data_IF_994496165658
#
_entry.id   IF_994496165658
#
_cell.length_a   1.000
_cell.length_b   1.000
_cell.length_c   1.000
_cell.angle_alpha   90.00
_cell.angle_beta   90.00
_cell.angle_gamma   90.00
#
_symmetry.space_group_name_H-M   'P 1'
#
loop_
_entity.id
_entity.type
_entity.pdbx_description
1 polymer ?
#
# COMPACT_ATOMS: atom_id res chain seq x y z
N UNK A 1 -16.26 -28.86 10.10
CA UNK A 1 -16.16 -28.66 8.96
C UNK A 1 -17.80 -27.99 9.13
N UNK A 2 -19.09 -29.68 9.30
CA UNK A 2 -19.89 -29.26 8.76
C UNK A 2 -20.69 -28.08 10.38
N UNK A 3 -20.15 -28.12 12.02
CA UNK A 3 -20.48 -27.67 12.93
C UNK A 3 -20.41 -25.76 12.52
N UNK A 4 -18.83 -26.02 12.19
CA UNK A 4 -18.71 -23.75 11.93
C UNK A 4 -19.70 -23.59 10.30
N UNK A 5 -20.23 -24.70 9.58
CA UNK A 5 -20.93 -24.11 8.72
C UNK A 5 -22.47 -24.09 9.51
N UNK A 6 -23.05 -24.44 10.04
CA UNK A 6 -23.91 -24.73 10.73
C UNK A 6 -24.03 -23.19 11.63
N UNK A 7 -23.11 -22.99 12.23
CA UNK A 7 -23.09 -21.47 13.19
C UNK A 7 -22.79 -20.04 12.41
N UNK A 8 -22.27 -20.27 10.95
CA UNK A 8 -22.27 -19.41 10.13
C UNK A 8 -23.19 -19.02 9.57
N UNK A 9 -24.12 -19.88 9.57
CA UNK A 9 -25.74 -19.90 8.61
C UNK A 9 -27.05 -19.44 9.46
N UNK A 10 -26.50 -19.82 10.88
CA UNK A 10 -27.59 -19.29 12.27
C UNK A 10 -26.96 -18.12 13.17
N UNK A 11 -26.08 -17.18 12.30
CA UNK A 11 -25.92 -15.92 12.75
C UNK A 11 -26.98 -14.99 12.17
N UNK A 12 -27.19 -13.90 13.02
CA UNK A 12 -28.10 -12.53 12.12
C UNK A 12 -27.35 -11.35 10.91
N UNK A 13 -26.38 -11.42 11.65
CA UNK A 13 -25.06 -10.70 10.96
C UNK A 13 -24.06 -11.31 11.43
N UNK A 14 -22.89 -11.25 10.35
CA UNK A 14 -21.79 -11.63 10.60
C UNK A 14 -20.64 -11.43 9.82
N UNK A 15 -19.26 -11.11 10.57
CA UNK A 15 -17.84 -10.34 9.47
C UNK A 15 -17.21 -11.03 9.74
N UNK A 16 -16.41 -11.29 7.80
CA UNK A 16 -15.18 -11.88 8.30
C UNK A 16 -13.70 -10.91 8.35
N UNK A 17 -13.13 -11.05 9.04
CA UNK A 17 -11.87 -10.12 9.23
C UNK A 17 -11.07 -11.00 8.41
N UNK A 18 -10.18 -10.44 6.99
CA UNK A 18 -8.81 -11.11 6.45
C UNK A 18 -7.78 -10.12 7.02
N UNK A 19 -6.51 -10.85 6.94
CA UNK A 19 -5.48 -10.26 7.32
C UNK A 19 -3.89 -11.06 6.13
N UNK A 20 -3.11 -10.70 6.19
CA UNK A 20 -2.34 -11.29 5.21
C UNK A 20 -1.57 -12.53 5.38
N UNK A 21 -1.84 -13.58 6.68
CA UNK A 21 -2.13 -15.09 6.65
C UNK A 21 -2.80 -15.52 5.72
N UNK A 22 -3.97 -15.21 4.77
CA UNK A 22 -4.71 -15.79 4.15
C UNK A 22 -4.50 -15.06 2.06
N UNK A 23 -3.79 -13.87 2.77
CA UNK A 23 -3.49 -13.28 1.02
C UNK A 23 -1.85 -13.55 0.81
N UNK A 24 -0.73 -13.95 1.36
CA UNK A 24 0.34 -14.51 1.50
C UNK A 24 0.65 -15.75 1.26
N UNK A 25 -0.44 -16.35 1.87
CA UNK A 25 -0.20 -17.89 1.56
C UNK A 25 -0.18 -18.50 0.47
N UNK A 26 0.30 -19.66 0.36
CA UNK A 26 0.03 -20.86 -0.32
C UNK A 26 -1.49 -20.28 -1.55
N UNK A 27 -1.45 -20.09 -2.88
CA UNK A 27 -2.67 -19.86 -3.28
C UNK A 27 -3.53 -18.51 -3.23
N UNK A 28 -2.50 -17.25 -2.67
CA UNK A 28 -2.63 -15.98 -2.66
C UNK A 28 -4.14 -15.26 -2.88
N UNK A 29 -4.21 -14.78 -4.41
CA UNK A 29 -5.44 -14.38 -4.63
C UNK A 29 -6.42 -15.38 -4.64
N UNK A 30 -6.12 -16.39 -4.72
CA UNK A 30 -7.06 -17.54 -4.77
C UNK A 30 -7.77 -18.07 -3.81
N UNK A 31 -7.31 -18.17 -2.28
CA UNK A 31 -7.61 -18.04 -1.07
C UNK A 31 -8.97 -17.29 -1.35
N UNK A 32 -8.72 -15.66 -1.83
CA UNK A 32 -9.82 -14.44 -1.28
C UNK A 32 -10.54 -14.86 -2.03
N UNK A 33 -10.55 -15.36 -3.65
CA UNK A 33 -11.49 -15.53 -4.40
C UNK A 33 -12.56 -17.00 -3.51
N UNK A 34 -11.69 -17.95 -3.22
CA UNK A 34 -12.47 -19.11 -2.55
C UNK A 34 -13.62 -18.51 -0.90
N UNK A 35 -12.96 -17.74 -0.27
CA UNK A 35 -13.34 -16.70 0.87
C UNK A 35 -14.61 -15.89 0.22
N UNK A 36 -14.41 -15.15 -1.02
CA UNK A 36 -15.57 -14.75 -1.55
C UNK A 36 -16.64 -14.94 -2.30
N UNK A 37 -16.79 -16.04 -2.41
CA UNK A 37 -17.55 -17.15 -3.08
C UNK A 37 -18.22 -18.10 -1.87
N UNK A 38 -17.26 -18.13 -0.57
CA UNK A 38 -18.05 -18.58 0.61
C UNK A 38 -18.87 -17.46 1.00
N UNK A 39 -18.59 -16.45 1.32
CA UNK A 39 -19.84 -15.32 1.76
C UNK A 39 -20.89 -15.13 0.65
N UNK A 40 -20.17 -15.38 -1.10
CA UNK A 40 -21.77 -15.14 -1.46
C UNK A 40 -22.42 -16.24 -1.29
N UNK A 41 -22.08 -17.23 -0.56
CA UNK A 41 -23.02 -18.85 -0.64
C UNK A 41 -23.77 -18.18 0.33
N UNK A 42 -22.77 -18.54 1.87
CA UNK A 42 -23.77 -17.65 2.80
C UNK A 42 -24.62 -16.66 3.19
N UNK A 43 -24.31 -15.57 2.19
CA UNK A 43 -25.18 -14.52 2.22
C UNK A 43 -26.77 -15.12 1.18
N UNK A 44 -26.98 -15.96 1.03
CA UNK A 44 -28.44 -16.42 0.67
C UNK A 44 -29.17 -17.20 2.00
N UNK A 45 -28.21 -17.40 3.24
CA UNK A 45 -29.07 -18.04 4.43
C UNK A 45 -28.72 -16.90 5.57
N UNK A 46 -27.95 -15.43 5.43
CA UNK A 46 -27.78 -14.51 6.62
C UNK A 46 -27.48 -13.64 5.84
N UNK A 47 -26.56 -12.36 6.58
CA UNK A 47 -25.67 -11.17 6.05
C UNK A 47 -24.82 -11.38 6.17
N UNK A 48 -23.53 -11.73 5.39
CA UNK A 48 -22.48 -11.74 5.88
C UNK A 48 -21.20 -10.91 5.25
N UNK A 49 -20.33 -10.16 5.89
CA UNK A 49 -19.79 -9.19 5.26
C UNK A 49 -18.28 -9.87 5.44
N UNK A 50 -16.90 -8.56 4.49
CA UNK A 50 -15.63 -8.88 5.10
C UNK A 50 -15.11 -7.58 4.63
N UNK A 51 -14.09 -7.50 6.17
CA UNK A 51 -13.37 -6.33 5.86
C UNK A 51 -11.90 -7.06 5.88
N UNK A 52 -11.47 -6.38 5.03
CA UNK A 52 -9.70 -6.58 4.88
C UNK A 52 -8.71 -5.67 6.31
N UNK A 53 -8.01 -6.52 6.93
CA UNK A 53 -7.33 -5.88 7.71
C UNK A 53 -6.03 -5.12 7.00
N UNK A 54 -5.99 -4.11 6.43
CA UNK A 54 -4.84 -2.99 5.56
C UNK A 54 -4.11 -2.35 6.59
N UNK A 55 -2.90 -2.72 6.76
CA UNK A 55 -1.88 -2.73 7.49
C UNK A 55 -1.33 -1.73 7.48
N UNK A 56 -0.68 -0.37 6.80
CA UNK A 56 -0.32 0.63 7.10
C UNK A 56 -1.94 1.59 6.98
N UNK A 57 -1.82 2.77 7.87
CA UNK A 57 -3.34 3.88 7.99
C UNK A 57 -3.34 4.49 7.13
N UNK A 58 -2.80 4.42 5.76
CA UNK A 58 -3.64 5.14 4.36
C UNK A 58 -2.95 4.16 3.20
N UNK A 59 -2.77 2.75 3.62
CA UNK A 59 -2.81 1.49 2.53
C UNK A 59 -3.99 1.78 1.38
N UNK A 60 -5.21 2.28 2.12
CA UNK A 60 -6.26 2.25 1.41
C UNK A 60 -6.79 3.63 0.79
N UNK A 61 -6.20 4.72 1.56
CA UNK A 61 -5.91 6.16 0.14
C UNK A 61 -5.14 6.21 -0.69
N UNK A 62 -4.06 5.29 -0.95
CA UNK A 62 -2.99 5.21 -1.72
C UNK A 62 -3.93 4.33 -2.82
N UNK A 63 -4.91 3.10 -2.63
CA UNK A 63 -5.23 2.65 -3.72
C UNK A 63 -6.49 3.34 -3.66
N UNK A 64 -7.20 4.20 -3.24
CA UNK A 64 -7.96 4.78 -3.79
C UNK A 64 -7.72 6.09 -4.81
N UNK A 65 -6.84 7.09 -4.02
CA UNK A 65 -6.47 7.89 -5.14
C UNK A 65 -6.15 7.31 -6.10
N UNK A 66 -4.92 6.56 -6.00
CA UNK A 66 -4.91 6.18 -7.88
C UNK A 66 -5.62 5.20 -8.49
N UNK A 67 -6.65 4.72 -7.81
CA UNK A 67 -8.02 4.00 -8.86
C UNK A 67 -9.03 5.54 -9.51
N UNK A 68 -8.96 6.54 -8.62
CA UNK A 68 -9.85 7.18 -8.81
C UNK A 68 -9.06 8.39 -10.37
N UNK A 69 -7.55 8.06 -10.09
CA UNK A 69 -6.96 9.56 -11.01
C UNK A 69 -6.42 8.22 -12.38
N UNK A 70 -6.42 7.04 -12.28
CA UNK A 70 -6.17 5.97 -13.46
C UNK A 70 -6.92 4.89 -14.17
N UNK A 71 -8.15 4.67 -12.90
CA UNK A 71 -8.85 3.08 -13.05
C UNK A 71 -8.13 2.13 -12.39
N UNK A 72 -7.07 1.89 -11.65
CA UNK A 72 -6.06 1.07 -11.08
C UNK A 72 -5.72 1.01 -9.75
N UNK A 73 -5.46 0.33 -8.76
CA UNK A 73 -5.39 0.33 -7.66
C UNK A 73 -4.46 0.04 -6.81
N UNK A 74 -2.89 0.07 -7.98
CA UNK A 74 -1.60 -0.51 -7.60
C UNK A 74 -1.15 -1.02 -8.86
N UNK A 75 0.10 -0.83 -8.77
CA UNK A 75 1.16 -1.68 -9.55
C UNK A 75 0.87 -0.20 -11.14
N UNK A 76 0.78 0.77 -11.39
CA UNK A 76 0.05 1.17 -12.58
C UNK A 76 1.46 1.83 -13.36
N UNK A 77 1.61 1.21 -14.60
CA UNK A 77 2.42 1.59 -15.31
C UNK A 77 2.18 2.71 -16.21
N UNK A 78 3.38 3.54 -16.55
CA UNK A 78 3.22 4.79 -17.24
C UNK A 78 4.08 4.83 -18.80
N UNK A 79 4.67 4.37 -18.36
CA UNK A 79 5.91 4.02 -19.46
C UNK A 79 5.60 4.51 -21.09
N UNK A 80 3.97 4.30 -21.09
CA UNK A 80 3.52 4.72 -22.78
C UNK A 80 2.56 5.56 -22.98
N UNK A 81 2.47 6.44 -21.63
CA UNK A 81 1.82 7.98 -21.34
C UNK A 81 0.29 7.80 -21.49
N UNK A 82 0.18 6.28 -21.09
CA UNK A 82 -0.81 6.07 -20.36
C UNK A 82 -1.19 4.68 -19.37
N UNK A 83 -2.21 5.57 -18.33
CA UNK A 83 -1.95 4.01 -17.34
C UNK A 83 -2.30 2.57 -17.94
N UNK A 84 -1.47 1.75 -17.66
CA UNK A 84 -1.21 0.54 -17.78
C UNK A 84 -1.44 -0.51 -16.29
N UNK A 85 -1.99 -1.62 -15.98
CA UNK A 85 -2.07 -2.42 -15.05
C UNK A 85 -2.03 -4.43 -15.26
N UNK A 86 -0.55 -4.62 -15.12
CA UNK A 86 -0.91 -5.87 -15.09
C UNK A 86 -0.06 -6.86 -13.85
N UNK A 87 -0.70 -6.58 -12.72
CA UNK A 87 0.27 -7.42 -11.14
C UNK A 87 0.29 -8.57 -11.99
N UNK A 88 1.81 -8.64 -11.30
CA UNK A 88 2.65 -9.67 -11.74
C UNK A 88 3.91 -9.49 -13.13
N UNK A 89 3.61 -8.52 -13.67
CA UNK A 89 4.49 -7.67 -14.70
C UNK A 89 5.02 -6.29 -14.38
N UNK A 90 3.76 -5.56 -13.21
CA UNK A 90 3.97 -4.27 -13.37
C UNK A 90 4.31 -4.13 -11.93
N UNK A 91 4.55 -4.93 -10.91
CA UNK A 91 4.41 -5.05 -9.45
C UNK A 91 6.10 -4.96 -9.36
N UNK A 92 6.45 -3.51 -8.17
CA UNK A 92 7.93 -3.63 -7.75
C UNK A 92 8.29 -4.78 -7.48
N UNK A 93 8.10 -5.57 -6.86
CA UNK A 93 8.38 -7.32 -6.62
C UNK A 93 9.24 -8.21 -7.93
N UNK A 94 8.13 -8.09 -9.21
CA UNK A 94 8.33 -8.27 -10.39
C UNK A 94 9.51 -7.49 -11.16
N UNK A 95 9.54 -6.26 -10.92
CA UNK A 95 10.17 -5.45 -11.80
C UNK A 95 11.83 -5.10 -11.25
N UNK A 96 11.89 -5.56 -9.71
CA UNK A 96 13.17 -5.22 -8.79
C UNK A 96 13.91 -6.96 -9.43
N UNK A 97 13.68 -7.70 -9.63
CA UNK A 97 13.50 -9.03 -9.78
C UNK A 97 14.61 -9.64 -10.95
N UNK A 98 13.42 -9.12 -11.84
CA UNK A 98 13.89 -8.95 -12.90
C UNK A 98 14.85 -7.99 -13.77
N UNK A 99 15.04 -7.07 -12.60
CA UNK A 99 16.41 -6.22 -12.69
C UNK A 99 15.93 -5.42 -14.19
N UNK A 100 14.31 -4.77 -14.32
CA UNK A 100 13.95 -3.48 -15.39
C UNK A 100 14.07 -2.58 -14.45
N UNK A 101 14.09 -2.20 -13.94
CA UNK A 101 13.87 -1.03 -13.43
C UNK A 101 15.54 -0.26 -13.08
N UNK A 102 16.01 1.02 -13.23
CA UNK A 102 16.98 1.78 -13.21
C UNK A 102 17.19 2.66 -12.27
N UNK A 103 16.30 2.96 -11.74
CA UNK A 103 15.98 4.04 -10.43
C UNK A 103 14.74 3.90 -9.72
N UNK A 104 14.98 3.96 -8.63
CA UNK A 104 14.08 3.78 -7.31
C UNK A 104 13.85 5.43 -6.72
N UNK A 105 12.53 5.46 -6.50
CA UNK A 105 12.00 6.64 -5.12
C UNK A 105 11.27 5.65 -4.60
N UNK A 106 11.43 5.78 -3.23
CA UNK A 106 10.77 5.32 -2.08
C UNK A 106 10.20 6.29 -0.93
N UNK A 107 8.89 6.39 -0.57
CA UNK A 107 8.25 7.58 -0.14
C UNK A 107 7.65 6.60 0.84
N UNK A 108 7.63 6.82 2.37
CA UNK A 108 7.55 6.69 3.29
C UNK A 108 7.17 5.16 3.97
N UNK A 109 8.04 4.23 3.01
CA UNK A 109 8.13 2.86 3.21
C UNK A 109 9.85 2.56 3.16
N UNK A 110 9.53 1.33 3.66
CA UNK A 110 11.49 0.39 4.56
C UNK A 110 11.22 -0.87 3.64
N UNK A 111 11.28 -0.35 2.21
CA UNK A 111 10.94 -2.00 1.49
C UNK A 111 12.38 -2.78 1.99
N UNK A 112 13.76 -2.25 2.11
CA UNK A 112 14.86 -3.02 2.42
C UNK A 112 14.88 -3.90 4.07
N UNK A 113 14.04 -3.43 4.61
CA UNK A 113 13.31 -4.88 5.74
C UNK A 113 12.79 -5.59 5.39
N UNK A 114 11.81 -5.51 4.32
CA UNK A 114 10.41 -6.45 4.13
C UNK A 114 10.57 -6.94 2.52
N UNK A 115 11.64 -7.12 1.98
CA UNK A 115 11.59 -7.46 0.58
C UNK A 115 12.15 -8.71 0.29
N UNK A 116 12.11 -9.74 -0.43
CA UNK A 116 12.69 -10.46 -0.85
C UNK A 116 14.72 -10.02 -1.13
N UNK A 117 15.36 -10.83 -0.70
CA UNK A 117 16.56 -10.68 -0.96
C UNK A 117 17.32 -10.38 -2.03
N UNK A 118 16.48 -11.15 -3.05
CA UNK A 118 16.78 -10.84 -4.55
C UNK A 118 16.64 -9.19 -5.16
N UNK A 119 15.00 -8.45 -4.80
CA UNK A 119 15.02 -7.41 -4.91
C UNK A 119 15.85 -6.70 -4.00
N UNK A 120 16.40 -6.88 -3.11
CA UNK A 120 17.27 -5.84 -2.31
C UNK A 120 18.80 -5.74 -2.88
N UNK A 121 18.96 -6.85 -3.59
CA UNK A 121 20.66 -6.87 -4.19
C UNK A 121 20.32 -5.82 -5.75
N UNK A 122 19.24 -6.07 -5.91
CA UNK A 122 19.03 -5.33 -7.06
C UNK A 122 19.28 -3.93 -6.69
N UNK A 123 18.04 -3.52 -5.62
CA UNK A 123 17.92 -2.26 -5.49
C UNK A 123 19.69 -1.26 -4.67
N UNK A 124 20.54 -2.37 -4.39
CA UNK A 124 21.73 -2.07 -4.05
C UNK A 124 22.86 -1.57 -5.53
N UNK A 125 22.52 -1.93 -6.59
CA UNK A 125 22.55 -1.59 -7.93
C UNK A 125 22.22 -0.20 -8.47
N UNK A 126 21.21 0.32 -7.89
CA UNK A 126 20.44 1.14 -9.17
C UNK A 126 20.54 2.42 -8.16
N UNK A 127 20.19 3.39 -8.56
CA UNK A 127 19.88 4.80 -7.77
C UNK A 127 18.71 4.53 -7.15
N UNK A 128 18.74 5.52 -5.66
CA UNK A 128 17.35 5.25 -4.86
C UNK A 128 17.49 6.39 -4.03
N UNK A 129 16.29 7.10 -4.03
CA UNK A 129 16.11 7.91 -3.22
C UNK A 129 15.04 7.36 -2.32
N UNK A 130 15.34 7.97 -1.34
CA UNK A 130 14.28 7.81 0.07
C UNK A 130 13.57 8.91 0.34
N UNK A 131 12.44 9.34 0.44
CA UNK A 131 11.90 10.23 1.57
C UNK A 131 11.17 9.43 2.82
N UNK A 132 11.68 9.68 4.01
CA UNK A 132 11.82 8.89 5.27
C UNK A 132 11.46 10.05 6.34
N UNK A 133 10.96 9.50 6.97
CA UNK A 133 10.86 10.60 8.71
C UNK A 133 12.02 10.02 9.64
N UNK A 134 11.76 8.90 9.56
CA UNK A 134 13.25 8.24 10.34
C UNK A 134 14.43 7.37 9.60
N UNK A 135 15.59 7.08 10.23
CA UNK A 135 16.49 6.09 10.09
C UNK A 135 16.08 5.28 9.68
N UNK A 136 15.58 4.44 8.73
CA UNK A 136 15.75 2.61 8.37
C UNK A 136 16.57 2.49 7.34
N UNK A 137 16.44 1.02 7.03
CA UNK A 137 17.54 0.22 6.38
C UNK A 137 17.80 0.93 5.31
N UNK A 138 16.35 1.13 4.63
CA UNK A 138 16.27 1.79 2.93
C UNK A 138 16.52 2.95 3.20
N UNK A 139 16.87 3.85 4.36
CA UNK A 139 17.45 4.98 4.21
C UNK A 139 18.92 5.02 4.20
N UNK A 140 19.46 3.93 5.14
CA UNK A 140 20.98 3.30 4.58
C UNK A 140 21.15 2.94 3.91
N UNK A 141 20.48 2.16 2.65
CA UNK A 141 20.96 1.91 1.38
C UNK A 141 20.57 2.73 -0.17
N UNK A 142 20.14 4.40 0.50
CA UNK A 142 19.88 4.94 -0.64
C UNK A 142 21.03 5.96 -0.78
N UNK A 143 20.93 6.40 -2.33
CA UNK A 143 21.93 7.23 -2.55
C UNK A 143 21.73 8.95 -2.06
N UNK A 144 20.33 9.40 -2.07
CA UNK A 144 19.71 10.56 -1.43
C UNK A 144 18.74 10.20 -0.73
N UNK A 145 18.47 11.00 0.92
CA UNK A 145 17.67 10.64 1.48
C UNK A 145 16.95 12.45 2.08
N UNK A 146 15.66 12.69 1.64
CA UNK A 146 15.43 13.55 1.31
C UNK A 146 14.14 13.52 3.02
N UNK A 147 14.58 14.35 4.06
CA UNK A 147 13.85 14.37 5.00
C UNK A 147 12.06 14.07 4.83
N UNK A 148 11.03 13.97 5.38
CA UNK A 148 9.38 13.36 5.00
C UNK A 148 9.18 14.50 6.06
N UNK A 149 7.77 14.92 6.01
CA UNK A 149 6.87 15.36 6.92
C UNK A 149 5.74 13.97 7.81
N UNK A 150 5.73 14.29 8.83
CA UNK A 150 5.04 13.57 9.52
C UNK A 150 3.32 13.63 9.28
N UNK A 151 2.41 13.54 8.60
CA UNK A 151 0.72 13.86 8.61
C UNK A 151 0.72 13.22 9.22
N UNK A 152 -0.11 14.13 10.06
CA UNK A 152 -1.11 14.23 11.18
C UNK A 152 -0.56 14.80 12.35
N UNK A 153 0.88 14.98 12.25
CA UNK A 153 1.73 15.22 13.27
C UNK A 153 1.94 17.14 12.84
N UNK A 154 2.71 16.79 11.85
CA UNK A 154 3.22 17.86 11.32
C UNK A 154 2.70 18.70 10.25
N UNK A 155 2.17 17.88 9.45
CA UNK A 155 1.31 18.55 8.36
C UNK A 155 -0.30 17.86 8.72
N UNK A 156 -1.43 18.16 7.91
CA UNK A 156 -2.93 17.74 7.52
C UNK A 156 -2.43 16.90 6.20
N UNK A 157 -3.37 16.15 6.64
CA UNK A 157 -3.49 15.06 5.69
C UNK A 157 -5.50 14.68 5.35
N UNK A 158 -5.26 13.64 4.39
CA UNK A 158 -6.95 13.03 4.37
C UNK A 158 -6.06 10.87 4.30
N UNK A 159 -6.43 10.49 5.71
CA UNK A 159 -6.42 9.03 5.42
C UNK A 159 -7.41 8.35 5.26
N UNK A 160 -7.89 7.01 4.66
CA UNK A 160 -8.84 6.06 4.60
C UNK A 160 -8.44 4.86 5.86
N UNK A 161 -9.26 4.59 6.90
CA UNK A 161 -9.58 3.89 7.21
C UNK A 161 -9.92 2.42 6.62
N UNK A 162 -9.42 1.20 7.00
CA UNK A 162 -9.55 0.04 6.58
C UNK A 162 -10.88 -0.19 5.94
N UNK A 163 -11.81 0.51 5.97
CA UNK A 163 -13.23 0.30 6.23
C UNK A 163 -13.52 1.04 4.55
N UNK A 164 -12.42 2.37 4.40
CA UNK A 164 -12.70 3.19 3.21
C UNK A 164 -13.50 4.42 3.87
N UNK A 165 -13.66 4.30 5.12
CA UNK A 165 -14.06 6.02 5.76
C UNK A 165 -12.85 6.70 5.48
N UNK A 166 -13.52 8.18 4.97
CA UNK A 166 -12.08 9.29 4.82
C UNK A 166 -12.36 10.04 6.36
N UNK A 167 -10.87 10.28 6.52
CA UNK A 167 -10.72 10.97 8.10
C UNK A 167 -9.61 11.73 7.67
N UNK A 168 -10.26 13.24 8.22
CA UNK A 168 -8.92 14.08 8.47
C UNK A 168 -8.27 14.59 9.56
N UNK A 169 -7.15 14.43 9.34
CA UNK A 169 -5.88 14.31 10.05
C UNK A 169 -5.55 15.75 9.82
N UNK A 170 -5.32 16.34 11.21
CA UNK A 170 -4.52 17.84 11.35
C UNK A 170 -3.13 17.94 11.96
N UNK A 171 -2.69 18.81 11.79
CA UNK A 171 -1.83 19.16 12.18
C UNK A 171 -1.61 19.63 13.84
N UNK A 172 -0.61 19.05 14.50
CA UNK A 172 -0.74 19.23 15.83
C UNK A 172 0.53 20.53 16.12
N UNK A 173 1.67 20.24 15.36
CA UNK A 173 2.85 21.02 16.31
C UNK A 173 3.39 21.37 14.52
N UNK A 174 4.46 22.46 14.58
CA UNK A 174 5.11 22.72 13.54
C UNK A 174 6.00 21.82 13.24
N UNK A 175 6.39 21.72 11.71
CA UNK A 175 8.16 20.39 11.46
C UNK A 175 9.04 21.42 12.35
N UNK A 176 9.83 20.25 12.64
CA UNK A 176 11.54 20.55 12.59
C UNK A 176 11.93 21.32 11.63
N UNK A 177 11.55 21.02 10.27
CA UNK A 177 12.51 21.41 9.17
C UNK A 177 11.51 22.44 8.55
N UNK A 178 12.32 23.24 8.06
CA UNK A 178 11.65 24.81 7.56
C UNK A 178 12.10 24.99 5.98
N UNK A 179 12.44 24.05 5.33
CA UNK A 179 12.41 23.99 3.88
C UNK A 179 11.03 23.58 3.06
N UNK A 180 10.28 22.39 3.41
CA UNK A 180 9.06 22.12 3.20
C UNK A 180 7.90 21.88 4.50
N UNK A 181 6.94 22.06 4.15
CA UNK A 181 5.92 21.75 4.86
C UNK A 181 4.96 20.58 4.81
N UNK A 182 5.43 19.78 3.80
CA UNK A 182 4.59 18.71 3.54
C UNK A 182 5.52 17.43 2.63
N UNK A 183 4.59 16.26 2.58
CA UNK A 183 5.75 15.04 1.39
C UNK A 183 5.31 16.01 0.06
N UNK A 184 4.05 16.54 -0.19
CA UNK A 184 3.54 16.72 -1.25
C UNK A 184 4.10 17.84 -1.81
N UNK A 185 4.62 18.52 -0.90
CA UNK A 185 5.37 19.77 -1.57
C UNK A 185 6.76 19.60 -2.20
N UNK A 186 7.66 18.41 -1.57
CA UNK A 186 8.52 17.54 -1.56
C UNK A 186 8.23 17.34 -2.84
N UNK A 187 7.52 16.41 -3.42
CA UNK A 187 6.73 15.56 -4.38
C UNK A 187 6.39 17.05 -5.63
N UNK A 188 5.87 17.79 -5.61
CA UNK A 188 5.57 19.01 -6.17
C UNK A 188 7.05 19.92 -6.50
N UNK A 189 8.11 20.11 -6.27
CA UNK A 189 9.34 21.14 -5.93
C UNK A 189 10.09 19.73 -7.09
N UNK A 190 10.15 18.07 -6.94
CA UNK A 190 10.73 17.92 -8.08
C UNK A 190 10.25 17.63 -9.08
N UNK A 191 8.58 17.70 -8.96
CA UNK A 191 7.73 17.58 -10.04
C UNK A 191 8.36 18.80 -11.52
N UNK A 192 8.34 20.10 -11.11
CA UNK A 192 8.86 21.15 -11.18
C UNK A 192 10.10 21.33 -12.03
N UNK A 193 10.98 20.34 -11.34
CA UNK A 193 12.53 20.21 -12.06
C UNK A 193 12.81 19.25 -13.11
N UNK A 194 11.66 18.40 -13.24
CA UNK A 194 11.55 17.57 -14.58
C UNK A 194 11.42 18.10 -15.94
#
# INVERSE_FOLDING_TARGET
MKELAGLLKWCEYGIIFIGLGLANSLGKSYNLEALYNLVKKLNNYTRMAIIPMRGHFNVAGFCQVLTWRSGYPFAVDYSRGYPRYNPGETTLIDLLSEGEVDAMLSIAADPVSHFPRKCIEQMAKIPLIAIDIVRTPTTELSDLIIPGIVTGIESNGTYFRMDNVPLTAKKIIEPEIDFVKSDEEILRRIYQKL
#
